data_IF_720576508067
#
_entry.id   IF_720576508067
#
_cell.length_a   1.000
_cell.length_b   1.000
_cell.length_c   1.000
_cell.angle_alpha   90.00
_cell.angle_beta   90.00
_cell.angle_gamma   90.00
#
_symmetry.space_group_name_H-M   'P 1'
#
loop_
_entity.id
_entity.type
_entity.pdbx_description
1 polymer ?
#
# COMPACT_ATOMS: atom_id res chain seq x y z
N UNK A 1 79.75 27.03 13.99
CA UNK A 1 78.13 26.94 13.56
C UNK A 1 77.46 25.80 14.19
N UNK A 2 76.72 26.11 15.63
CA UNK A 2 76.03 25.11 16.36
C UNK A 2 75.12 25.79 17.09
N UNK A 3 73.92 26.35 16.68
CA UNK A 3 72.73 26.75 17.76
C UNK A 3 71.86 26.14 18.32
N UNK A 4 71.86 26.41 19.66
CA UNK A 4 70.73 26.54 20.77
C UNK A 4 69.66 25.38 20.64
N UNK A 5 69.73 24.44 21.64
CA UNK A 5 68.61 24.15 22.51
C UNK A 5 68.27 24.54 23.91
N UNK A 6 66.79 25.19 23.70
CA UNK A 6 66.77 25.86 25.21
C UNK A 6 65.41 25.13 25.36
N UNK A 7 65.56 24.85 26.95
CA UNK A 7 64.45 24.08 27.49
C UNK A 7 63.35 24.72 27.92
N UNK A 8 62.32 24.55 27.64
CA UNK A 8 61.07 24.55 28.17
C UNK A 8 60.75 24.44 29.53
N UNK A 9 59.82 25.99 30.09
CA UNK A 9 59.36 25.54 31.48
C UNK A 9 58.33 26.55 31.49
N UNK A 10 56.98 26.98 31.27
CA UNK A 10 55.60 26.90 32.08
C UNK A 10 54.20 27.33 31.48
N UNK A 11 53.37 25.99 31.13
CA UNK A 11 52.48 26.28 32.25
C UNK A 11 51.18 26.92 31.63
N UNK A 12 49.88 25.44 31.63
CA UNK A 12 48.82 25.95 31.39
C UNK A 12 47.85 27.09 31.22
N UNK A 13 47.23 27.76 29.89
CA UNK A 13 45.94 27.90 30.26
C UNK A 13 45.06 27.11 28.94
N UNK A 14 43.67 26.45 29.50
CA UNK A 14 42.58 26.44 28.65
C UNK A 14 41.79 26.91 27.42
N UNK A 15 42.08 26.68 26.90
CA UNK A 15 40.78 26.67 25.67
C UNK A 15 39.98 26.14 25.14
N UNK A 16 38.76 25.71 25.35
CA UNK A 16 37.51 25.09 25.11
C UNK A 16 37.41 25.45 23.60
N UNK A 17 37.97 24.80 22.42
CA UNK A 17 37.91 24.54 21.17
C UNK A 17 38.23 23.38 20.59
N UNK A 18 37.16 22.16 20.72
CA UNK A 18 36.51 21.28 20.04
C UNK A 18 36.55 21.07 19.41
N UNK A 19 37.63 20.97 17.86
CA UNK A 19 37.29 21.31 16.70
C UNK A 19 36.28 20.13 16.38
N UNK A 20 35.42 20.82 15.64
CA UNK A 20 34.17 19.91 14.86
C UNK A 20 35.09 19.67 13.75
N UNK A 21 35.15 18.13 13.05
CA UNK A 21 35.59 17.74 12.35
C UNK A 21 34.32 17.65 11.95
N UNK A 22 33.68 18.56 10.49
CA UNK A 22 33.10 18.24 9.28
C UNK A 22 33.81 17.59 8.39
N UNK A 23 33.77 16.54 9.22
CA UNK A 23 33.59 15.04 7.67
C UNK A 23 32.00 14.82 7.31
N UNK A 24 31.93 15.24 5.88
CA UNK A 24 30.85 15.36 5.48
C UNK A 24 29.50 14.20 5.49
N UNK A 25 28.41 15.18 5.89
CA UNK A 25 27.13 15.25 5.38
C UNK A 25 26.89 14.65 3.94
N UNK A 26 27.62 13.92 3.00
CA UNK A 26 26.57 13.52 1.73
C UNK A 26 25.89 12.15 2.04
N UNK A 27 24.32 12.47 1.92
CA UNK A 27 23.54 11.57 1.01
C UNK A 27 23.38 10.13 1.96
N UNK A 28 22.69 10.29 3.13
CA UNK A 28 22.29 9.08 3.42
C UNK A 28 21.09 9.08 3.34
N UNK A 29 19.96 8.63 1.84
CA UNK A 29 18.71 8.73 1.88
C UNK A 29 17.98 8.61 3.27
N UNK A 30 17.70 9.50 4.03
CA UNK A 30 16.58 9.03 5.11
C UNK A 30 15.39 8.36 4.07
N UNK A 31 15.13 7.12 3.73
CA UNK A 31 14.20 6.71 3.96
C UNK A 31 13.07 6.84 5.14
N UNK A 32 11.82 7.18 5.15
CA UNK A 32 11.22 7.80 6.53
C UNK A 32 11.14 6.38 7.41
N UNK A 33 11.30 6.75 8.50
CA UNK A 33 11.38 5.71 9.35
C UNK A 33 9.70 5.03 9.91
N UNK A 34 10.50 3.50 9.20
CA UNK A 34 8.90 2.54 8.36
C UNK A 34 8.63 2.14 9.74
N UNK A 35 7.62 2.56 10.44
CA UNK A 35 7.15 1.64 11.69
C UNK A 35 6.55 0.39 11.09
N UNK A 36 7.57 -0.90 12.07
CA UNK A 36 6.88 -1.77 11.71
C UNK A 36 6.04 -2.30 12.95
N UNK A 37 4.75 -1.97 12.35
CA UNK A 37 3.59 -2.57 13.77
C UNK A 37 3.46 -3.77 13.53
N UNK A 38 3.71 -5.13 14.03
CA UNK A 38 2.80 -6.65 13.91
C UNK A 38 1.50 -5.90 13.94
N UNK A 39 0.74 -6.57 13.22
CA UNK A 39 -0.90 -6.53 13.73
C UNK A 39 -0.97 -6.88 14.65
N UNK A 40 -1.43 -6.88 15.91
CA UNK A 40 -2.20 -7.16 17.27
C UNK A 40 -2.90 -7.96 17.69
N UNK A 41 -1.98 -9.03 17.01
CA UNK A 41 -2.73 -10.51 17.42
C UNK A 41 -4.16 -10.28 16.40
N UNK A 42 -4.53 -11.54 15.43
CA UNK A 42 -6.03 -11.79 15.08
C UNK A 42 -7.66 -11.98 15.56
N UNK A 43 -7.24 -11.44 16.80
CA UNK A 43 -8.72 -11.28 16.95
C UNK A 43 -8.78 -9.75 17.62
N UNK A 44 -8.14 -8.71 17.08
CA UNK A 44 -8.80 -7.61 17.36
C UNK A 44 -9.35 -6.66 16.10
N UNK A 45 -9.45 -7.76 15.07
CA UNK A 45 -9.66 -6.71 13.59
C UNK A 45 -11.46 -6.67 13.84
N UNK A 46 -11.59 -7.98 13.77
CA UNK A 46 -13.22 -8.54 14.04
C UNK A 46 -14.01 -7.67 15.34
N UNK A 47 -13.24 -7.34 16.43
CA UNK A 47 -13.76 -7.19 17.72
C UNK A 47 -13.68 -5.22 17.03
N UNK A 48 -12.73 -5.01 16.61
CA UNK A 48 -12.93 -3.58 16.20
C UNK A 48 -13.95 -3.39 15.55
N UNK A 49 -14.11 -3.78 14.40
CA UNK A 49 -15.14 -3.82 13.30
C UNK A 49 -16.77 -4.00 14.06
N UNK A 50 -16.73 -5.12 14.59
CA UNK A 50 -17.77 -5.07 15.69
C UNK A 50 -18.49 -3.96 16.40
N UNK A 51 -17.27 -3.09 17.32
CA UNK A 51 -17.23 -2.55 18.43
C UNK A 51 -17.75 -1.39 17.26
N UNK A 52 -17.11 -0.95 16.17
CA UNK A 52 -17.88 0.35 15.24
C UNK A 52 -19.33 0.18 14.78
N UNK A 53 -19.43 -0.77 14.22
CA UNK A 53 -20.97 -1.27 13.96
C UNK A 53 -21.99 -1.06 15.10
N UNK A 54 -21.34 -1.49 16.35
CA UNK A 54 -22.32 -0.91 17.63
C UNK A 54 -22.15 0.73 18.09
N UNK A 55 -21.47 1.26 17.51
CA UNK A 55 -20.81 2.83 17.79
C UNK A 55 -20.44 3.09 18.70
N UNK A 56 -19.18 1.90 19.89
CA UNK A 56 -18.90 2.53 20.66
C UNK A 56 -17.43 2.56 20.56
N UNK A 57 -16.57 2.31 19.56
CA UNK A 57 -15.37 2.25 19.69
C UNK A 57 -14.78 3.07 18.16
N UNK A 58 -15.07 4.28 17.64
CA UNK A 58 -14.18 4.89 16.72
C UNK A 58 -13.03 5.15 16.86
N UNK A 59 -12.23 5.50 17.19
CA UNK A 59 -10.68 5.85 17.83
C UNK A 59 -10.31 4.60 17.15
N UNK A 60 -10.66 3.25 17.83
CA UNK A 60 -9.49 2.05 17.26
C UNK A 60 -9.86 1.59 16.02
N UNK A 61 -11.06 1.70 15.33
CA UNK A 61 -11.29 2.07 13.65
C UNK A 61 -10.57 3.36 13.29
N UNK A 62 -10.52 3.94 13.45
CA UNK A 62 -9.61 5.36 12.38
C UNK A 62 -8.17 4.67 12.39
N UNK A 63 -7.97 3.87 13.65
CA UNK A 63 -6.34 3.43 13.87
C UNK A 63 -5.95 2.71 13.48
N UNK A 64 -6.78 1.79 13.23
CA UNK A 64 -6.54 0.55 12.26
C UNK A 64 -6.53 0.89 10.61
N UNK A 65 -7.52 1.30 9.96
CA UNK A 65 -7.61 2.31 8.85
C UNK A 65 -6.35 2.83 8.42
N UNK A 66 -5.92 3.48 9.60
CA UNK A 66 -4.89 4.55 9.15
C UNK A 66 -3.55 3.41 9.28
N UNK A 67 -3.48 2.34 10.32
CA UNK A 67 -2.37 1.18 10.11
C UNK A 67 -2.64 0.56 9.00
N UNK A 68 -3.76 0.11 8.08
CA UNK A 68 -3.42 -1.06 7.11
C UNK A 68 -2.93 0.33 5.85
N UNK A 69 -3.32 1.24 5.54
CA UNK A 69 -2.60 2.40 4.70
C UNK A 69 -1.35 2.37 4.80
N UNK A 70 -0.92 2.78 5.92
CA UNK A 70 0.64 3.38 6.31
C UNK A 70 1.30 2.26 6.71
N UNK A 71 1.09 1.52 6.75
CA UNK A 71 2.01 -0.13 7.44
C UNK A 71 2.42 -0.98 5.64
N UNK A 72 3.35 -1.19 5.90
CA UNK A 72 3.79 -2.57 5.35
C UNK A 72 3.53 -4.15 5.84
N UNK A 73 2.14 -4.46 5.72
CA UNK A 73 2.22 -5.71 6.39
C UNK A 73 3.15 -7.23 5.35
N UNK A 74 3.43 -7.94 6.38
CA UNK A 74 4.21 -8.89 6.07
C UNK A 74 2.98 -9.78 5.67
N UNK A 75 3.38 -11.20 4.58
CA UNK A 75 2.26 -12.07 4.42
C UNK A 75 1.58 -12.45 5.23
N UNK A 76 2.09 -12.90 6.27
CA UNK A 76 1.48 -13.80 7.87
C UNK A 76 0.01 -12.68 8.17
N UNK A 77 0.34 -11.61 8.34
CA UNK A 77 -0.04 -9.96 8.56
C UNK A 77 -1.37 -9.74 7.89
N UNK A 78 -0.97 -9.88 6.41
CA UNK A 78 -2.19 -9.67 5.29
C UNK A 78 -2.92 -10.78 5.19
N UNK A 79 -2.19 -12.08 5.42
CA UNK A 79 -3.59 -13.16 5.45
C UNK A 79 -4.27 -13.34 6.46
N UNK A 80 -3.63 -13.47 7.84
CA UNK A 80 -4.42 -13.10 8.90
C UNK A 80 -5.67 -11.75 8.77
N UNK A 81 -5.29 -10.68 8.34
CA UNK A 81 -6.14 -9.90 8.07
C UNK A 81 -7.24 -10.09 7.08
N UNK A 82 -6.86 -11.02 6.35
CA UNK A 82 -8.14 -10.74 4.82
C UNK A 82 -8.65 -12.32 5.49
N UNK A 83 -8.67 -13.06 6.09
CA UNK A 83 -9.04 -14.14 6.56
C UNK A 83 -10.22 -13.54 8.06
N UNK A 84 -9.90 -12.68 8.88
CA UNK A 84 -10.61 -12.01 9.91
C UNK A 84 -11.89 -11.30 8.67
N UNK A 85 -11.13 -10.28 7.71
CA UNK A 85 -12.10 -9.10 7.06
C UNK A 85 -13.20 -10.26 6.64
N UNK A 86 -12.87 -11.58 5.90
CA UNK A 86 -13.88 -12.25 5.22
C UNK A 86 -14.89 -12.97 5.43
N UNK A 87 -14.50 -13.26 7.46
CA UNK A 87 -15.72 -13.63 8.13
C UNK A 87 -16.46 -12.54 9.13
N UNK A 88 -16.00 -11.05 8.52
CA UNK A 88 -17.05 -9.65 8.64
C UNK A 88 -17.52 -9.44 7.53
N UNK A 89 -17.38 -9.92 6.45
CA UNK A 89 -18.06 -9.56 5.44
C UNK A 89 -19.50 -9.24 5.43
N UNK A 90 -20.49 -9.88 6.48
CA UNK A 90 -21.60 -9.27 6.74
C UNK A 90 -21.81 -8.16 7.31
N UNK A 91 -20.98 -7.32 8.15
CA UNK A 91 -21.46 -6.59 8.74
C UNK A 91 -20.48 -5.14 8.00
N UNK A 92 -19.50 -5.29 6.71
CA UNK A 92 -18.98 -4.61 5.86
C UNK A 92 -20.02 -3.68 5.77
N UNK A 93 -20.73 -2.78 5.92
CA UNK A 93 -21.86 -2.15 5.32
C UNK A 93 -21.09 -0.83 4.83
N UNK A 94 -21.60 0.23 4.30
CA UNK A 94 -21.57 1.06 3.95
C UNK A 94 -20.75 2.79 5.24
N UNK A 95 -21.28 1.72 6.23
CA UNK A 95 -20.30 2.88 7.58
C UNK A 95 -18.49 2.43 7.21
N UNK A 96 -18.41 0.84 7.31
CA UNK A 96 -17.11 0.34 6.95
C UNK A 96 -16.59 0.66 5.79
N UNK A 97 -16.97 1.55 4.68
CA UNK A 97 -16.48 1.90 3.70
C UNK A 97 -14.55 2.51 4.13
N UNK A 98 -14.10 2.83 4.62
CA UNK A 98 -12.53 3.62 4.99
C UNK A 98 -12.03 2.45 5.21
N UNK A 99 -12.84 1.40 5.30
CA UNK A 99 -11.67 -0.14 5.86
C UNK A 99 -11.63 -0.71 4.87
N UNK A 100 -12.93 -0.95 4.10
CA UNK A 100 -12.83 -1.96 2.51
C UNK A 100 -11.90 -0.87 1.39
N UNK A 101 -11.40 0.93 1.41
CA UNK A 101 -11.10 1.67 0.63
C UNK A 101 -9.43 1.01 0.84
N UNK A 102 -9.04 1.50 2.51
CA UNK A 102 -7.90 0.94 2.88
C UNK A 102 -7.12 -0.55 2.43
N UNK A 103 -8.47 -1.61 2.44
CA UNK A 103 -7.99 -3.34 1.93
C UNK A 103 -7.68 -2.61 0.42
N UNK A 104 -8.52 -2.25 -0.43
CA UNK A 104 -8.14 -2.16 -1.57
C UNK A 104 -7.39 -1.45 -2.39
N UNK A 105 -6.47 -0.64 -1.59
CA UNK A 105 -5.36 0.11 -2.04
C UNK A 105 -4.16 -0.90 -1.47
N UNK A 106 -4.44 -1.92 -0.88
CA UNK A 106 -2.89 -2.68 -0.57
C UNK A 106 -2.37 -3.11 -1.75
N UNK A 107 -1.29 -3.13 -1.99
CA UNK A 107 -0.16 -3.70 -3.01
C UNK A 107 -0.36 -5.17 -3.37
N UNK A 108 -1.18 -5.70 -3.25
CA UNK A 108 -1.66 -7.31 -3.15
C UNK A 108 -0.43 -8.22 -3.93
N UNK A 109 -0.65 -7.96 -4.98
CA UNK A 109 0.46 -8.62 -6.56
C UNK A 109 1.22 -8.65 -6.33
N UNK A 110 2.34 -8.05 -5.11
CA UNK A 110 3.54 -8.07 -4.98
C UNK A 110 3.23 -9.65 -4.16
N UNK A 111 2.52 -9.73 -3.27
CA UNK A 111 3.08 -10.95 -2.59
C UNK A 111 3.10 -12.19 -2.71
N UNK A 112 3.16 -13.31 -1.95
CA UNK A 112 2.84 -15.02 -2.24
C UNK A 112 1.85 -15.10 -3.15
N UNK A 113 1.69 -16.37 -3.86
CA UNK A 113 0.76 -17.11 -4.09
C UNK A 113 -0.25 -16.74 -3.81
N UNK A 114 -0.05 -17.48 -2.48
CA UNK A 114 -1.16 -18.02 -1.59
C UNK A 114 -1.79 -16.50 -0.61
N UNK A 115 -1.52 -15.52 -0.66
CA UNK A 115 -2.00 -14.08 -0.33
C UNK A 115 -2.25 -13.12 -1.49
N UNK A 116 -2.26 -13.63 -2.58
CA UNK A 116 -2.72 -13.36 -3.55
C UNK A 116 -3.85 -13.85 -4.14
N UNK A 117 -4.21 -15.50 -3.85
CA UNK A 117 -5.36 -16.20 -3.76
C UNK A 117 -6.66 -16.00 -3.00
N UNK A 118 -6.13 -15.75 -1.50
CA UNK A 118 -7.00 -15.45 -0.36
C UNK A 118 -7.64 -13.82 -0.61
N UNK A 119 -6.85 -12.87 -1.00
CA UNK A 119 -6.87 -11.76 -1.77
C UNK A 119 -8.19 -11.74 -2.75
N UNK A 120 -7.93 -12.28 -3.72
CA UNK A 120 -8.45 -12.81 -4.66
C UNK A 120 -10.48 -12.99 -4.91
N UNK A 121 -10.11 -14.04 -3.29
CA UNK A 121 -11.40 -14.87 -2.60
C UNK A 121 -11.84 -14.01 -2.22
N UNK A 122 -11.20 -12.79 -1.20
CA UNK A 122 -11.91 -12.00 -0.45
C UNK A 122 -12.62 -10.78 -1.07
N UNK A 123 -12.13 -10.40 -2.18
CA UNK A 123 -12.60 -9.35 -3.21
C UNK A 123 -13.97 -10.28 -3.94
N UNK A 124 -13.89 -11.00 -4.31
CA UNK A 124 -15.00 -11.53 -5.11
C UNK A 124 -16.16 -11.96 -4.10
N UNK A 125 -15.84 -12.36 -2.69
CA UNK A 125 -17.38 -12.65 -1.89
C UNK A 125 -17.42 -10.81 -1.54
N UNK A 126 -16.71 -10.09 -1.49
CA UNK A 126 -17.10 -8.79 -0.80
C UNK A 126 -18.36 -7.94 -1.70
N UNK A 127 -17.74 -8.32 -2.78
CA UNK A 127 -18.67 -7.58 -4.17
C UNK A 127 -19.46 -8.50 -4.75
N UNK A 128 -19.62 -9.61 -4.16
CA UNK A 128 -21.01 -10.59 -4.06
C UNK A 128 -22.50 -9.91 -3.16
N UNK A 129 -21.47 -9.76 -2.18
CA UNK A 129 -22.29 -9.34 -0.83
C UNK A 129 -22.79 -8.36 -1.04
N UNK A 130 -21.71 -6.72 -1.05
CA UNK A 130 -21.91 -5.85 -1.21
C UNK A 130 -21.38 -5.24 -2.44
N UNK A 131 -22.71 -4.79 -3.31
CA UNK A 131 -21.80 -4.39 -4.57
C UNK A 131 -21.64 -2.73 -5.10
N UNK A 132 -22.29 -1.96 -3.82
CA UNK A 132 -21.81 -0.68 -3.74
C UNK A 132 -20.50 -0.75 -3.42
N UNK A 133 -19.66 -1.01 -3.16
CA UNK A 133 -18.20 -1.51 -3.31
C UNK A 133 -17.75 -1.28 -4.66
N UNK A 134 -18.30 -1.82 -5.39
CA UNK A 134 -17.85 -2.46 -6.92
C UNK A 134 -17.10 -1.21 -8.02
N UNK A 135 -17.73 -0.70 -7.42
CA UNK A 135 -17.18 0.91 -8.50
C UNK A 135 -15.74 1.06 -7.79
N UNK A 136 -15.29 1.43 -6.29
CA UNK A 136 -14.00 1.49 -5.97
C UNK A 136 -13.33 0.40 -6.48
N UNK A 137 -13.91 -0.75 -6.07
CA UNK A 137 -12.78 -1.91 -5.54
C UNK A 137 -12.25 -1.99 -7.79
N UNK A 138 -13.12 -1.81 -8.38
CA UNK A 138 -12.73 -2.15 -10.30
C UNK A 138 -12.18 -1.01 -10.54
N UNK A 139 -12.43 0.35 -9.92
CA UNK A 139 -11.11 1.61 -9.93
C UNK A 139 -10.01 1.29 -9.34
N UNK A 140 -9.76 0.91 -8.11
CA UNK A 140 -8.45 -0.05 -7.64
C UNK A 140 -7.74 -0.72 -8.48
N UNK A 141 -8.69 -1.70 -9.23
CA UNK A 141 -8.19 -2.86 -10.01
C UNK A 141 -7.61 -2.08 -11.38
N UNK A 142 -8.31 -1.48 -12.33
CA UNK A 142 -8.04 -1.01 -12.71
C UNK A 142 -6.62 0.13 -13.14
N UNK A 143 -6.92 0.42 -11.60
CA UNK A 143 -5.36 1.02 -11.82
C UNK A 143 -4.00 0.33 -11.70
N UNK A 144 -3.88 -0.48 -10.85
CA UNK A 144 -3.27 -1.53 -10.79
C UNK A 144 -2.25 -1.72 -12.65
N UNK A 145 -2.86 -1.86 -13.46
CA UNK A 145 -2.50 -1.64 -14.63
C UNK A 145 -1.76 -0.66 -15.23
N UNK A 146 -1.92 0.60 -14.23
CA UNK A 146 -0.86 2.23 -14.83
C UNK A 146 0.38 1.31 -14.41
N UNK A 147 1.64 1.71 -15.18
CA UNK A 147 3.07 1.72 -14.60
C UNK A 147 2.77 2.80 -13.26
N UNK A 148 3.94 2.09 -12.25
CA UNK A 148 4.30 2.88 -11.54
C UNK A 148 5.20 3.97 -11.83
N UNK A 149 5.24 4.74 -11.25
CA UNK A 149 6.03 6.13 -11.67
C UNK A 149 7.57 5.85 -11.22
N UNK A 150 7.52 5.23 -10.37
CA UNK A 150 8.93 5.06 -9.35
C UNK A 150 9.45 4.07 -9.93
N UNK A 151 8.86 2.70 -10.66
CA UNK A 151 9.52 1.79 -11.49
C UNK A 151 9.82 2.09 -12.99
N UNK A 152 11.08 1.64 -13.23
CA UNK A 152 11.69 2.31 -14.18
C UNK A 152 10.86 1.42 -15.55
N UNK A 153 10.78 2.29 -16.95
CA UNK A 153 10.38 2.28 -17.77
C UNK A 153 10.37 0.41 -18.84
N UNK A 154 9.82 -0.17 -19.33
CA UNK A 154 9.84 -1.74 -19.68
C UNK A 154 11.16 -1.38 -21.04
N UNK A 155 11.51 -2.23 -21.13
CA UNK A 155 12.37 -2.52 -21.76
C UNK A 155 11.85 -2.78 -23.36
N UNK A 156 11.81 -1.76 -24.32
CA UNK A 156 11.21 -1.60 -25.59
C UNK A 156 9.41 -1.51 -25.64
N UNK A 157 8.89 -1.04 -24.15
CA UNK A 157 7.54 -1.33 -24.34
C UNK A 157 7.17 -2.80 -23.66
N UNK A 158 7.73 -3.79 -23.61
CA UNK A 158 7.53 -5.40 -22.92
C UNK A 158 7.26 -5.71 -21.25
N UNK A 159 6.63 -6.14 -20.77
CA UNK A 159 6.55 -6.27 -19.75
C UNK A 159 7.37 -6.99 -19.32
N UNK A 160 7.85 -6.84 -18.09
CA UNK A 160 8.69 -8.39 -17.37
C UNK A 160 7.52 -9.23 -17.46
N UNK A 161 8.15 -10.54 -16.96
CA UNK A 161 7.19 -12.19 -16.80
C UNK A 161 6.90 -11.52 -15.55
N UNK A 162 7.53 -10.93 -14.38
CA UNK A 162 6.30 -10.36 -13.07
C UNK A 162 5.28 -9.82 -13.45
N UNK A 163 5.62 -8.53 -14.69
CA UNK A 163 4.51 -7.70 -14.32
C UNK A 163 3.23 -8.32 -14.98
N UNK A 164 3.64 -9.17 -15.84
CA UNK A 164 2.57 -10.09 -16.83
C UNK A 164 2.05 -11.00 -15.74
N UNK A 165 2.54 -11.49 -14.68
CA UNK A 165 1.85 -12.34 -13.97
C UNK A 165 0.88 -11.37 -12.78
N UNK A 166 1.79 -9.93 -12.27
CA UNK A 166 0.74 -9.56 -11.69
C UNK A 166 -0.76 -8.81 -13.20
N UNK A 167 -0.19 -8.73 -14.17
CA UNK A 167 -1.69 -8.24 -14.67
C UNK A 167 -3.03 -9.84 -15.14
N UNK A 168 -2.10 -11.00 -14.53
CA UNK A 168 -2.89 -11.93 -15.02
C UNK A 168 -3.81 -12.33 -13.71
N UNK A 169 -3.16 -11.86 -12.50
CA UNK A 169 -3.52 -12.07 -11.50
C UNK A 169 -4.96 -10.84 -11.29
N UNK A 170 -4.46 -9.49 -11.49
CA UNK A 170 -5.98 -8.72 -11.77
C UNK A 170 -6.85 -8.75 -12.62
N UNK A 171 -6.49 -9.58 -14.07
CA UNK A 171 -7.16 -9.52 -14.70
C UNK A 171 -8.36 -10.60 -14.29
N UNK A 172 -8.02 -12.11 -13.94
CA UNK A 172 -8.55 -12.78 -13.19
C UNK A 172 -9.77 -12.20 -12.84
N UNK A 173 -9.42 -11.41 -11.54
CA UNK A 173 -10.83 -11.06 -10.82
C UNK A 173 -11.49 -10.00 -11.64
N UNK A 174 -10.94 -8.94 -12.31
CA UNK A 174 -12.10 -8.42 -13.16
C UNK A 174 -12.90 -8.97 -14.02
N UNK A 175 -12.42 -10.46 -14.64
CA UNK A 175 -12.93 -11.22 -15.50
C UNK A 175 -14.39 -11.95 -14.16
N UNK A 176 -13.98 -12.53 -13.22
CA UNK A 176 -14.96 -13.34 -12.55
C UNK A 176 -15.99 -12.36 -12.01
N UNK A 177 -15.59 -10.85 -11.75
CA UNK A 177 -16.22 -9.90 -11.24
C UNK A 177 -17.79 -9.86 -12.62
N UNK A 178 -16.90 -9.85 -13.54
CA UNK A 178 -18.00 -9.37 -14.90
C UNK A 178 -18.75 -10.19 -15.24
N UNK A 179 -18.36 -12.04 -14.24
CA UNK A 179 -19.30 -12.89 -14.69
C UNK A 179 -20.41 -13.01 -13.66
N UNK A 180 -20.12 -12.45 -12.07
CA UNK A 180 -20.73 -12.26 -11.22
C UNK A 180 -21.81 -11.35 -10.90
N UNK A 181 -21.41 -10.22 -11.46
CA UNK A 181 -22.44 -8.65 -11.42
C UNK A 181 -22.66 -8.19 -12.30
N UNK A 182 -23.74 -8.29 -13.01
CA UNK A 182 -24.49 -7.64 -14.20
C UNK A 182 -23.78 -6.51 -14.49
N UNK A 183 -23.89 -5.21 -13.28
CA UNK A 183 -23.11 -3.73 -13.88
C UNK A 183 -21.89 -3.97 -13.83
N UNK A 184 -21.18 -4.70 -13.41
CA UNK A 184 -19.29 -4.35 -13.12
C UNK A 184 -18.76 -4.13 -14.60
N UNK A 185 -19.85 -4.57 -15.68
CA UNK A 185 -19.11 -4.33 -17.31
C UNK A 185 -19.49 -2.60 -17.36
N UNK A 186 -20.24 -1.99 -17.31
CA UNK A 186 -20.63 -0.43 -17.34
C UNK A 186 -19.27 -0.15 -16.14
N UNK A 187 -19.07 -0.69 -15.05
CA UNK A 187 -18.32 0.14 -14.36
C UNK A 187 -16.84 0.05 -14.55
N UNK A 188 -16.57 -1.13 -15.26
CA UNK A 188 -15.14 -1.62 -15.70
C UNK A 188 -14.57 -0.02 -17.02
N UNK A 189 -16.05 -0.19 -17.91
CA UNK A 189 -15.54 1.08 -19.05
C UNK A 189 -15.80 2.19 -18.77
N UNK A 190 -16.59 2.50 -17.48
CA UNK A 190 -16.45 4.32 -17.12
C UNK A 190 -14.75 4.33 -16.37
N UNK A 191 -14.67 3.00 -15.90
CA UNK A 191 -12.61 3.25 -15.12
C UNK A 191 -11.62 3.17 -15.95
N UNK A 192 -12.00 2.50 -16.94
CA UNK A 192 -11.12 2.50 -18.29
C UNK A 192 -11.44 3.61 -18.84
N UNK A 193 -12.05 4.28 -19.68
CA UNK A 193 -12.09 5.57 -19.66
C UNK A 193 -11.55 6.47 -19.23
N UNK A 194 -11.51 6.66 -17.54
CA UNK A 194 -11.41 7.93 -16.79
C UNK A 194 -9.72 7.49 -16.89
N UNK A 195 -9.24 6.07 -16.51
CA UNK A 195 -7.87 6.32 -15.92
C UNK A 195 -6.63 6.26 -17.38
N UNK A 196 -7.22 5.92 -18.59
CA UNK A 196 -6.31 5.76 -20.08
C UNK A 196 -7.36 7.14 -20.75
N UNK A 197 -6.82 8.46 -20.18
CA UNK A 197 -6.77 9.82 -21.19
C UNK A 197 -6.14 9.37 -22.55
N UNK A 198 -5.78 8.53 -22.92
CA UNK A 198 -5.38 8.49 -24.55
C UNK A 198 -6.13 8.16 -25.28
N UNK A 199 -6.96 7.31 -25.36
CA UNK A 199 -8.18 7.00 -25.45
C UNK A 199 -9.11 8.16 -26.11
N UNK A 200 -8.92 9.09 -25.07
CA UNK A 200 -10.02 10.96 -25.36
C UNK A 200 -9.31 11.27 -26.40
N UNK A 201 -8.15 10.95 -26.68
CA UNK A 201 -7.04 11.91 -27.11
C UNK A 201 -7.79 11.72 -29.11
N UNK A 202 -7.62 10.49 -29.27
CA UNK A 202 -8.27 10.50 -30.56
C UNK A 202 -9.94 10.33 -30.90
N UNK A 203 -10.45 10.42 -30.05
CA UNK A 203 -12.34 10.38 -30.03
C UNK A 203 -12.56 12.47 -30.72
N UNK A 204 -11.77 13.20 -30.07
CA UNK A 204 -11.43 14.36 -30.10
C UNK A 204 -10.88 14.95 -31.40
N UNK A 205 -10.25 14.54 -32.33
CA UNK A 205 -9.55 14.23 -33.71
C UNK A 205 -10.64 14.30 -34.74
N UNK A 206 -12.20 14.66 -34.86
CA UNK A 206 -13.28 14.71 -36.13
C UNK A 206 -13.40 16.59 -36.24
#
# INVERSE_FOLDING_TARGET
MSVISGGSRNTSTSSILKRISLKTKLFTERSPTKVRFTLPHSQKVRNILQSFAAQENRRDYESLVCLIRDSLLLDEDLTSLLSEASECISILNQDLRLFVEAILLIKWVDYSESVVSEYQSFIINLLSAHNYHAKLAIDSLVYKFLPDPEEPDWENGVPNLKDLQKFVNVHCVINTLINIIPMSQELLLQSLISNYPYLKRLSASN
#
